data_IF_600695545684
#
_entry.id   IF_600695545684
#
_cell.length_a   1.000
_cell.length_b   1.000
_cell.length_c   1.000
_cell.angle_alpha   90.00
_cell.angle_beta   90.00
_cell.angle_gamma   90.00
#
_symmetry.space_group_name_H-M   'P 1'
#
loop_
_entity.id
_entity.type
_entity.pdbx_description
1 polymer ?
#
# COMPACT_ATOMS: atom_id res chain seq x y z
N UNK A 1 -46.71 -24.42 44.51
CA UNK A 1 -46.72 -24.62 42.84
C UNK A 1 -45.97 -23.12 42.35
N UNK A 2 -45.98 -21.92 42.93
CA UNK A 2 -45.46 -20.40 42.54
C UNK A 2 -44.22 -20.76 42.29
N UNK A 3 -43.34 -21.48 43.22
CA UNK A 3 -41.70 -20.80 43.05
C UNK A 3 -41.07 -21.96 42.07
N UNK A 4 -41.81 -23.20 41.17
CA UNK A 4 -41.46 -23.84 40.20
C UNK A 4 -41.43 -23.23 39.07
N UNK A 5 -42.60 -21.93 38.50
CA UNK A 5 -42.50 -21.52 37.70
C UNK A 5 -41.38 -19.73 38.14
N UNK A 6 -40.81 -19.41 39.02
CA UNK A 6 -40.03 -18.70 39.03
C UNK A 6 -38.86 -18.89 38.31
N UNK A 7 -37.82 -20.49 38.42
CA UNK A 7 -37.31 -20.81 37.84
C UNK A 7 -37.30 -21.10 36.56
N UNK A 8 -38.05 -21.45 36.16
CA UNK A 8 -38.10 -21.43 34.73
C UNK A 8 -38.65 -20.17 33.88
N UNK A 9 -38.89 -19.23 34.10
CA UNK A 9 -38.39 -17.49 33.50
C UNK A 9 -36.89 -17.39 33.95
N UNK A 10 -36.54 -17.62 34.92
CA UNK A 10 -35.00 -17.06 34.63
C UNK A 10 -34.62 -18.12 33.43
N UNK A 11 -34.62 -19.33 33.59
CA UNK A 11 -33.81 -20.21 32.92
C UNK A 11 -34.01 -19.86 31.60
N UNK A 12 -35.09 -19.43 31.12
CA UNK A 12 -35.27 -18.91 29.43
C UNK A 12 -34.88 -17.51 29.29
N UNK A 13 -34.96 -16.57 30.19
CA UNK A 13 -34.12 -15.48 30.50
C UNK A 13 -32.60 -15.60 30.15
N UNK A 14 -31.96 -16.87 30.80
CA UNK A 14 -30.56 -16.72 30.23
C UNK A 14 -30.51 -17.26 28.89
N UNK A 15 -30.97 -17.93 28.49
CA UNK A 15 -31.26 -18.54 26.92
C UNK A 15 -30.82 -17.49 25.43
N UNK A 16 -31.28 -16.97 26.12
CA UNK A 16 -31.60 -15.42 25.26
C UNK A 16 -30.45 -14.53 25.04
N UNK A 17 -29.49 -14.78 25.46
CA UNK A 17 -28.02 -13.69 25.12
C UNK A 17 -26.93 -14.67 24.30
N UNK A 18 -26.26 -13.49 23.45
CA UNK A 18 -25.47 -14.21 22.34
C UNK A 18 -25.40 -15.14 21.54
N UNK A 19 -26.62 -14.74 20.51
CA UNK A 19 -26.74 -14.93 18.94
C UNK A 19 -25.26 -14.32 18.80
N UNK A 20 -23.93 -15.25 18.75
CA UNK A 20 -23.20 -14.67 17.48
C UNK A 20 -23.82 -14.88 16.28
N UNK A 21 -23.28 -13.34 15.40
CA UNK A 21 -23.89 -12.85 14.55
C UNK A 21 -23.65 -13.96 13.15
N UNK A 22 -24.45 -14.91 13.11
CA UNK A 22 -24.10 -15.92 11.44
C UNK A 22 -23.51 -15.58 10.63
N UNK A 23 -22.20 -15.76 10.43
CA UNK A 23 -21.52 -15.20 8.86
C UNK A 23 -22.22 -15.89 7.93
N UNK A 24 -22.74 -15.06 6.66
CA UNK A 24 -23.41 -16.05 5.87
C UNK A 24 -22.90 -16.82 4.96
N UNK A 25 -23.46 -17.85 4.13
CA UNK A 25 -22.69 -19.41 3.94
C UNK A 25 -22.30 -18.86 2.58
N UNK A 26 -23.12 -18.35 1.43
CA UNK A 26 -23.16 -18.43 0.65
C UNK A 26 -22.58 -17.33 -0.39
N UNK A 27 -21.79 -17.25 -1.71
CA UNK A 27 -21.61 -15.97 -2.53
C UNK A 27 -22.32 -15.07 -3.27
N UNK A 28 -23.30 -15.80 -2.83
CA UNK A 28 -24.74 -14.95 -3.85
C UNK A 28 -25.21 -13.61 -3.17
N UNK A 29 -25.05 -13.25 -2.39
CA UNK A 29 -25.54 -12.41 -1.02
C UNK A 29 -25.36 -11.61 -1.15
N UNK A 30 -24.53 -10.62 -2.04
CA UNK A 30 -23.37 -9.79 -1.72
C UNK A 30 -23.27 -9.04 -3.25
N UNK A 31 -24.20 -7.98 -3.03
CA UNK A 31 -24.50 -7.23 -4.32
C UNK A 31 -23.47 -5.67 -2.77
N UNK A 32 -22.28 -5.23 -3.22
CA UNK A 32 -21.80 -3.79 -2.77
C UNK A 32 -20.54 -4.47 -1.96
N UNK A 33 -19.18 -4.07 -1.72
CA UNK A 33 -18.20 -4.62 -1.39
C UNK A 33 -17.64 -4.50 0.42
N UNK A 34 -18.94 -5.07 1.03
CA UNK A 34 -18.17 -5.26 2.29
C UNK A 34 -17.09 -6.57 2.48
N UNK A 35 -16.33 -6.42 3.43
CA UNK A 35 -15.44 -7.11 4.03
C UNK A 35 -16.54 -8.79 4.64
N UNK A 36 -15.79 -9.89 3.80
CA UNK A 36 -16.64 -11.24 4.37
C UNK A 36 -16.07 -11.37 5.57
N UNK A 37 -17.22 -11.04 6.80
CA UNK A 37 -16.61 -12.07 7.95
C UNK A 37 -16.52 -13.51 8.22
N UNK A 38 -15.26 -13.73 8.26
CA UNK A 38 -15.19 -15.59 9.00
C UNK A 38 -14.73 -15.69 10.36
N UNK A 39 -15.02 -16.79 10.67
CA UNK A 39 -14.30 -17.15 12.02
C UNK A 39 -12.77 -16.75 11.68
N UNK A 40 -11.78 -16.71 12.80
CA UNK A 40 -10.11 -16.55 12.49
C UNK A 40 -9.85 -18.30 12.77
N UNK A 41 -9.31 -18.52 11.48
CA UNK A 41 -8.20 -19.49 11.55
C UNK A 41 -6.96 -19.44 11.31
N UNK A 42 -6.03 -20.75 11.81
CA UNK A 42 -4.55 -20.77 11.60
C UNK A 42 -4.07 -20.37 10.65
N UNK A 43 -5.02 -21.08 9.21
CA UNK A 43 -4.59 -20.68 8.01
C UNK A 43 -4.68 -19.53 7.71
N UNK A 44 -6.01 -18.58 7.54
CA UNK A 44 -6.45 -17.45 7.94
C UNK A 44 -5.25 -16.33 8.01
N UNK A 45 -5.01 -16.55 9.26
CA UNK A 45 -4.12 -16.09 10.18
C UNK A 45 -2.40 -15.82 9.21
N UNK A 46 -2.47 -17.02 8.88
CA UNK A 46 -0.52 -17.47 7.88
C UNK A 46 -0.90 -16.93 6.72
N UNK A 47 -1.95 -16.89 5.71
CA UNK A 47 -1.91 -16.44 5.16
C UNK A 47 -2.08 -14.27 4.70
N UNK A 48 -2.69 -13.94 6.01
CA UNK A 48 -2.32 -12.50 6.29
C UNK A 48 -0.99 -12.42 6.89
N UNK A 49 -0.24 -13.05 7.41
CA UNK A 49 1.31 -12.54 8.08
C UNK A 49 1.89 -13.15 6.60
N UNK A 50 1.89 -13.50 5.93
CA UNK A 50 2.70 -13.95 4.69
C UNK A 50 2.28 -12.94 3.32
N UNK A 51 1.10 -11.99 3.41
CA UNK A 51 0.69 -10.75 2.85
C UNK A 51 0.99 -9.67 3.48
N UNK A 52 1.27 -9.79 5.09
CA UNK A 52 2.46 -8.16 5.45
C UNK A 52 3.29 -8.63 5.22
N UNK A 53 4.25 -9.66 5.03
CA UNK A 53 5.46 -9.69 4.95
C UNK A 53 5.76 -9.25 3.99
N UNK A 54 4.86 -9.41 2.63
CA UNK A 54 5.37 -9.63 1.49
C UNK A 54 5.05 -8.09 0.70
N UNK A 55 3.94 -7.14 1.83
CA UNK A 55 3.38 -5.87 1.68
C UNK A 55 4.26 -4.60 2.73
N UNK A 56 5.45 -4.75 3.32
CA UNK A 56 6.45 -4.22 3.96
C UNK A 56 7.06 -3.48 3.08
N UNK A 57 7.85 -2.27 3.36
CA UNK A 57 8.40 -1.19 3.26
C UNK A 57 10.36 -1.81 2.40
N UNK A 58 10.70 -2.05 1.41
CA UNK A 58 11.90 -2.40 1.41
C UNK A 58 12.36 -2.19 -0.31
N UNK A 59 12.93 -2.72 -0.43
CA UNK A 59 13.64 -2.12 -2.18
C UNK A 59 12.15 -1.27 -3.06
N UNK A 60 12.58 -0.43 -3.92
CA UNK A 60 11.97 0.40 -4.81
C UNK A 60 11.23 -0.90 -5.52
N UNK A 61 9.72 -0.59 -5.80
CA UNK A 61 9.16 -1.76 -6.16
C UNK A 61 8.84 -0.95 -7.84
N UNK A 62 8.71 -1.65 -8.62
CA UNK A 62 7.96 -0.81 -10.15
C UNK A 62 6.54 -0.50 -10.01
N UNK A 63 6.44 0.33 -10.73
CA UNK A 63 4.80 1.31 -10.36
C UNK A 63 4.98 2.06 -11.99
N UNK A 64 3.46 1.84 -11.99
CA UNK A 64 3.57 2.63 -13.06
C UNK A 64 2.54 3.84 -13.08
N UNK A 65 3.46 4.77 -13.56
CA UNK A 65 3.83 6.15 -13.44
C UNK A 65 2.99 6.73 -14.64
N UNK A 66 2.12 8.01 -14.98
CA UNK A 66 1.67 8.72 -15.95
C UNK A 66 2.52 10.18 -15.98
N UNK A 67 2.71 10.57 -17.17
CA UNK A 67 3.39 11.38 -17.71
C UNK A 67 2.43 12.58 -17.38
N UNK A 68 3.09 13.72 -16.53
CA UNK A 68 2.08 14.81 -15.69
C UNK A 68 2.94 16.04 -16.98
N UNK A 69 2.43 16.26 -18.21
CA UNK A 69 2.40 16.58 -19.32
C UNK A 69 1.48 17.74 -19.46
N UNK A 70 0.95 18.89 -18.99
CA UNK A 70 0.32 19.78 -19.16
C UNK A 70 0.00 20.57 -20.78
N UNK A 71 -0.47 20.22 -21.70
CA UNK A 71 -0.86 21.04 -22.86
C UNK A 71 -1.51 20.44 -23.69
N UNK A 72 -2.38 21.40 -23.40
CA UNK A 72 -4.02 21.26 -23.78
C UNK A 72 -4.56 20.49 -25.50
N UNK A 73 -2.95 20.89 -25.99
CA UNK A 73 -3.07 20.56 -27.49
C UNK A 73 -2.19 19.53 -28.13
N UNK A 74 -1.34 18.78 -27.44
CA UNK A 74 -0.11 18.12 -26.99
C UNK A 74 -0.44 16.59 -27.10
N UNK A 75 -0.62 15.90 -27.77
CA UNK A 75 -0.35 14.52 -27.59
C UNK A 75 1.26 13.51 -27.19
N UNK A 76 0.94 13.15 -26.21
CA UNK A 76 2.21 12.71 -25.40
C UNK A 76 2.65 11.16 -25.97
N UNK A 77 3.12 10.25 -26.37
CA UNK A 77 3.99 8.90 -26.34
C UNK A 77 5.06 8.87 -25.89
N UNK A 78 5.27 7.94 -25.05
CA UNK A 78 4.25 6.87 -24.38
C UNK A 78 3.67 8.08 -22.89
N UNK A 79 2.45 8.36 -21.81
CA UNK A 79 1.51 8.58 -21.59
C UNK A 79 2.17 8.44 -20.15
N UNK A 80 2.47 6.81 -20.08
CA UNK A 80 2.97 6.72 -18.58
C UNK A 80 4.23 5.55 -18.59
N UNK A 81 4.92 5.23 -17.67
CA UNK A 81 6.40 4.38 -17.98
C UNK A 81 5.75 3.40 -16.43
N UNK A 82 6.58 2.20 -16.43
CA UNK A 82 7.27 1.67 -15.24
C UNK A 82 8.73 2.63 -14.68
N UNK A 83 8.28 3.03 -13.18
CA UNK A 83 9.37 3.30 -12.73
C UNK A 83 9.73 2.33 -11.16
N UNK A 84 10.92 2.59 -10.61
CA UNK A 84 10.45 2.69 -9.49
C UNK A 84 10.47 3.56 -8.49
N UNK A 85 9.45 3.01 -7.53
CA UNK A 85 8.83 3.89 -5.80
C UNK A 85 8.86 3.08 -5.09
N UNK A 86 9.39 3.71 -4.30
CA UNK A 86 9.23 3.07 -2.72
C UNK A 86 7.42 3.41 -2.49
N UNK A 87 7.27 1.85 -2.42
CA UNK A 87 5.67 1.38 -1.41
C UNK A 87 5.95 0.24 -0.92
N UNK A 88 4.58 0.12 -0.06
CA UNK A 88 5.02 -1.03 1.29
C UNK A 88 4.34 -0.16 2.93
N UNK A 89 4.13 -1.12 3.80
CA UNK A 89 3.73 -0.46 4.81
C UNK A 89 5.16 -0.45 5.99
N UNK A 90 4.85 0.07 6.86
CA UNK A 90 5.65 0.22 8.01
C UNK A 90 5.20 -0.54 9.11
N UNK A 91 6.44 -0.50 10.11
CA UNK A 91 5.76 -1.63 11.17
C UNK A 91 5.28 -0.74 12.28
N UNK A 92 5.52 0.53 12.12
CA UNK A 92 4.63 1.54 13.49
C UNK A 92 3.32 1.59 13.64
N UNK A 93 2.89 0.70 14.29
CA UNK A 93 1.07 0.89 14.83
C UNK A 93 0.31 1.21 13.54
N UNK A 94 0.93 0.58 11.90
CA UNK A 94 -0.04 0.84 11.02
C UNK A 94 0.03 2.44 10.74
N UNK A 95 0.92 3.16 11.33
CA UNK A 95 1.04 4.78 10.90
C UNK A 95 2.06 4.24 10.26
N UNK A 96 3.02 5.62 9.57
CA UNK A 96 4.15 5.85 8.97
C UNK A 96 3.85 5.80 7.34
N UNK A 97 4.87 6.10 6.45
CA UNK A 97 4.74 5.98 4.68
C UNK A 97 6.17 5.15 4.82
N UNK A 98 6.24 4.65 4.24
CA UNK A 98 7.45 4.13 2.92
C UNK A 98 7.74 5.41 2.04
N UNK A 99 9.19 6.22 2.40
CA UNK A 99 9.89 7.05 1.23
C UNK A 99 10.81 6.57 1.28
N UNK A 100 11.34 7.56 -0.25
CA UNK A 100 11.84 7.57 -0.41
C UNK A 100 13.57 8.17 0.32
N UNK A 101 14.58 7.36 0.51
CA UNK A 101 15.89 8.27 1.25
C UNK A 101 16.71 8.65 0.34
N UNK A 102 16.58 7.76 -0.97
CA UNK A 102 17.45 8.38 -2.45
C UNK A 102 16.91 8.21 -3.68
N UNK A 103 16.90 9.46 -3.92
CA UNK A 103 16.10 9.27 -5.92
C UNK A 103 16.95 9.81 -6.54
N UNK A 104 17.13 9.23 -7.96
CA UNK A 104 17.90 9.65 -8.82
C UNK A 104 16.49 10.16 -10.19
N UNK A 105 17.34 11.42 -10.97
CA UNK A 105 16.56 11.63 -12.09
C UNK A 105 17.13 11.03 -13.37
N UNK A 106 16.07 10.22 -13.75
CA UNK A 106 16.02 9.76 -15.52
C UNK A 106 15.69 10.39 -16.31
N UNK A 107 16.26 10.40 -17.77
CA UNK A 107 15.89 11.29 -18.54
C UNK A 107 15.39 10.10 -19.49
N UNK A 108 14.07 10.12 -19.91
CA UNK A 108 12.79 9.50 -20.87
C UNK A 108 12.84 9.73 -22.27
N UNK A 109 12.91 9.52 -23.14
CA UNK A 109 12.43 9.53 -24.85
C UNK A 109 10.85 9.92 -24.55
N UNK A 110 10.60 10.69 -25.38
CA UNK A 110 9.27 10.72 -25.41
C UNK A 110 8.85 11.67 -26.86
N UNK A 111 7.51 11.32 -27.48
CA UNK A 111 7.16 11.84 -29.00
C UNK A 111 5.85 12.91 -28.59
N UNK A 112 5.88 14.34 -28.71
CA UNK A 112 5.31 15.10 -28.55
C UNK A 112 4.54 15.35 -30.20
N UNK A 113 3.43 15.00 -30.23
CA UNK A 113 2.51 15.80 -31.78
C UNK A 113 2.11 16.61 -31.19
N UNK A 114 1.82 17.54 -31.77
CA UNK A 114 0.63 19.05 -31.84
C UNK A 114 -0.07 19.10 -32.59
N UNK A 115 -1.55 19.01 -32.48
CA UNK A 115 -2.44 18.59 -32.83
C UNK A 115 -2.85 20.68 -33.65
N UNK A 116 -1.99 21.57 -33.46
CA UNK A 116 -2.59 22.75 -34.15
C UNK A 116 -1.53 22.64 -35.04
N UNK A 117 -0.55 22.42 -35.19
CA UNK A 117 0.74 22.48 -36.04
C UNK A 117 0.66 21.35 -36.62
N UNK A 118 0.19 19.94 -36.52
CA UNK A 118 0.58 18.85 -37.54
C UNK A 118 1.67 18.19 -37.19
N UNK A 119 2.55 18.27 -36.31
CA UNK A 119 4.13 18.59 -36.01
C UNK A 119 4.62 17.26 -35.43
N UNK A 120 5.06 16.68 -35.23
CA UNK A 120 6.20 15.89 -33.92
C UNK A 120 7.37 16.56 -34.19
N UNK A 121 7.57 16.24 -32.78
CA UNK A 121 9.28 16.59 -31.87
C UNK A 121 9.21 15.46 -30.95
N UNK A 122 10.45 15.02 -31.06
CA UNK A 122 11.10 14.49 -30.42
C UNK A 122 11.30 14.86 -29.14
N UNK A 123 11.50 14.85 -27.45
CA UNK A 123 11.81 15.29 -26.17
C UNK A 123 12.48 13.94 -25.39
N UNK A 124 13.24 14.95 -24.18
CA UNK A 124 13.32 14.09 -23.27
C UNK A 124 12.80 14.95 -21.91
N UNK A 125 12.06 13.51 -21.48
CA UNK A 125 11.18 13.91 -19.80
C UNK A 125 11.63 13.49 -18.61
N UNK A 126 11.88 14.58 -17.77
CA UNK A 126 12.51 13.91 -16.51
C UNK A 126 11.67 13.19 -15.53
N UNK A 127 12.11 12.05 -14.96
CA UNK A 127 11.39 11.42 -14.16
C UNK A 127 12.16 10.76 -13.11
N UNK A 128 11.64 10.53 -11.77
CA UNK A 128 12.15 10.61 -10.49
C UNK A 128 12.22 8.67 -10.30
N UNK A 129 13.24 8.61 -10.44
CA UNK A 129 13.23 6.73 -9.81
C UNK A 129 13.77 6.69 -8.43
N UNK A 130 13.25 5.79 -7.50
CA UNK A 130 13.59 5.89 -5.96
C UNK A 130 14.53 5.24 -5.84
N UNK A 131 15.71 4.53 -5.39
CA UNK A 131 16.83 4.61 -5.57
C UNK A 131 17.11 3.21 -3.87
N UNK A 132 16.73 3.77 -2.91
CA UNK A 132 16.78 3.25 -1.78
C UNK A 132 15.34 4.23 -1.04
N UNK A 133 14.72 3.02 -0.18
CA UNK A 133 13.26 3.46 0.68
C UNK A 133 13.47 3.41 2.28
N UNK A 134 12.66 4.10 3.01
CA UNK A 134 13.13 3.99 4.41
C UNK A 134 11.23 4.32 4.68
N UNK A 135 11.62 3.90 6.32
CA UNK A 135 10.17 4.17 6.92
C UNK A 135 10.02 5.17 7.40
N UNK A 136 8.94 6.19 7.41
CA UNK A 136 9.21 7.37 8.41
C UNK A 136 7.89 7.47 8.91
N UNK A 137 8.10 7.63 10.24
CA UNK A 137 6.70 7.41 11.35
C UNK A 137 5.78 9.36 10.90
N UNK A 138 6.25 10.01 9.83
CA UNK A 138 5.33 11.02 9.76
C UNK A 138 4.52 10.75 8.23
N UNK A 139 3.68 11.73 7.88
CA UNK A 139 3.09 11.78 6.38
C UNK A 139 4.26 11.89 5.51
N UNK A 140 4.11 11.47 4.29
CA UNK A 140 4.73 11.56 3.28
C UNK A 140 5.53 13.03 3.04
N UNK A 141 4.99 13.65 2.92
CA UNK A 141 5.13 15.13 2.66
C UNK A 141 6.20 16.03 4.02
N UNK A 142 5.88 15.26 4.97
CA UNK A 142 6.56 15.75 6.59
C UNK A 142 7.81 15.01 6.97
N UNK A 143 8.31 14.64 5.91
CA UNK A 143 9.23 13.11 5.91
C UNK A 143 10.85 13.93 5.20
N UNK A 144 10.29 15.02 4.85
CA UNK A 144 11.77 15.30 3.75
C UNK A 144 13.14 15.67 4.50
N UNK A 145 14.24 15.16 4.17
CA UNK A 145 15.14 15.73 4.87
C UNK A 145 15.27 17.64 5.47
N UNK A 146 15.93 17.63 6.52
CA UNK A 146 16.68 16.69 7.15
C UNK A 146 16.52 15.51 8.37
N UNK A 147 15.37 15.01 8.02
CA UNK A 147 14.31 14.27 9.06
C UNK A 147 14.28 12.62 8.64
N UNK A 148 15.07 12.27 7.98
CA UNK A 148 15.31 11.01 7.24
C UNK A 148 16.29 10.39 8.11
N UNK A 149 16.40 9.38 9.19
CA UNK A 149 17.70 8.72 10.18
C UNK A 149 17.95 7.48 8.84
N UNK A 150 19.06 7.78 8.42
CA UNK A 150 20.27 6.79 8.21
C UNK A 150 20.63 6.28 9.14
N UNK A 151 20.51 4.74 9.66
CA UNK A 151 21.89 4.30 9.87
C UNK A 151 23.39 3.86 9.29
N UNK A 152 24.38 4.15 9.65
CA UNK A 152 25.67 4.21 9.40
C UNK A 152 25.63 2.92 8.86
N UNK A 153 26.11 2.70 7.86
CA UNK A 153 26.73 1.30 7.08
C UNK A 153 27.51 0.96 8.06
N UNK A 154 27.48 -0.21 8.35
CA UNK A 154 28.96 -1.17 8.91
C UNK A 154 30.47 -1.06 8.26
N UNK A 155 31.33 -0.21 8.71
CA UNK A 155 32.59 -0.26 8.00
C UNK A 155 32.92 -1.96 8.48
N UNK A 156 33.39 -2.54 7.76
CA UNK A 156 33.81 -3.73 7.68
C UNK A 156 35.61 -3.47 7.06
N UNK A 157 36.40 -3.43 8.55
CA UNK A 157 37.66 -3.66 8.00
C UNK A 157 38.00 -4.87 7.45
N UNK A 158 38.55 -4.58 5.89
CA UNK A 158 39.11 -6.17 5.83
C UNK A 158 40.18 -5.92 6.16
N UNK A 159 41.02 -7.24 7.07
CA UNK A 159 41.95 -7.01 7.14
C UNK A 159 42.76 -7.57 5.95
N UNK A 160 43.62 -7.52 5.26
CA UNK A 160 44.45 -7.89 4.07
C UNK A 160 45.01 -9.40 4.76
N UNK A 161 44.86 -10.09 4.29
CA UNK A 161 46.11 -11.36 4.44
C UNK A 161 47.24 -10.86 3.63
#
# INVERSE_FOLDING_TARGET
MEKLLLCFVLIVAVSGHKHHPKFPKNAEDYIIPVPRKVVCSSENARERDDIIEQSKCGEPKEVFEYLKINAAHEQVSPRAVWVKRCVGLCEYDNEGTCVATETVTRHIPIRIYNLKTDKETCATYPITEHVSCGCCALSPEKCAAPRVFNPPEPEYEVESV
#
